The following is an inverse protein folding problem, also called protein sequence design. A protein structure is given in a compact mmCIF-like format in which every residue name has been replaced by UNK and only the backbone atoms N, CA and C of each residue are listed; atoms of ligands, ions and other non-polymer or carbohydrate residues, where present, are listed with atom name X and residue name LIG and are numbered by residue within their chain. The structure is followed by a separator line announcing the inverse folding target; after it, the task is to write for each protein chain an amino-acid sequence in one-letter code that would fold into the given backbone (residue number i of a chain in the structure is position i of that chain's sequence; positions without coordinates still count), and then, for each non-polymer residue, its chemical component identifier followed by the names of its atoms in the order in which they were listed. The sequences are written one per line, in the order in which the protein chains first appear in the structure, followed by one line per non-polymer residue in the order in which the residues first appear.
data_IF_367648957128
#
_entry.id   IF_367648957128
#
_cell.length_a   1.000
_cell.length_b   1.000
_cell.length_c   1.000
_cell.angle_alpha   90.00
_cell.angle_beta   90.00
_cell.angle_gamma   90.00
#
_symmetry.space_group_name_H-M   'P 1'
#
loop_
_entity.id
_entity.type
_entity.pdbx_description
1 polymer ?
#
# COMPACT_ATOMS: atom_id res chain seq x y z
N UNK A 1 -24.45 -32.56 23.99
CA UNK A 1 -23.56 -33.01 22.85
C UNK A 1 -22.04 -32.41 23.83
N UNK A 2 -21.09 -33.26 23.83
CA UNK A 2 -20.45 -32.80 24.31
C UNK A 2 -19.24 -32.72 22.88
N UNK A 3 -18.50 -31.79 22.34
CA UNK A 3 -17.67 -31.42 21.33
C UNK A 3 -16.36 -31.88 21.81
N UNK A 4 -15.58 -32.50 20.73
CA UNK A 4 -14.33 -33.07 20.77
C UNK A 4 -13.18 -32.29 20.70
N UNK A 5 -12.19 -32.25 21.47
CA UNK A 5 -10.74 -31.66 21.48
C UNK A 5 -10.73 -31.49 19.58
N UNK A 6 -10.44 -32.13 18.93
CA UNK A 6 -10.60 -31.99 17.43
C UNK A 6 -11.52 -31.51 16.65
N UNK A 7 -12.75 -31.14 16.69
CA UNK A 7 -14.19 -30.47 16.33
C UNK A 7 -13.61 -29.23 16.82
N UNK A 8 -13.63 -28.85 18.03
CA UNK A 8 -12.91 -27.48 18.56
C UNK A 8 -11.75 -26.89 17.74
N UNK A 9 -10.94 -28.16 17.79
CA UNK A 9 -9.81 -27.24 16.58
C UNK A 9 -9.96 -27.08 14.82
N UNK A 10 -10.87 -28.01 14.76
CA UNK A 10 -11.06 -27.71 13.32
C UNK A 10 -11.87 -25.93 12.94
N UNK A 11 -13.05 -26.42 13.95
CA UNK A 11 -14.05 -24.79 14.27
C UNK A 11 -13.14 -23.89 14.40
N UNK A 12 -11.92 -23.83 15.03
CA UNK A 12 -11.36 -22.36 15.84
C UNK A 12 -10.27 -22.35 14.58
N UNK A 13 -9.74 -23.31 14.12
CA UNK A 13 -9.27 -23.29 12.68
C UNK A 13 -9.65 -22.61 11.65
N UNK A 14 -11.30 -23.14 11.16
CA UNK A 14 -11.78 -22.07 10.15
C UNK A 14 -12.18 -21.03 10.43
N UNK A 15 -12.40 -20.51 11.35
CA UNK A 15 -12.36 -19.51 11.94
C UNK A 15 -11.41 -18.41 12.07
N UNK A 16 -10.23 -18.87 12.13
CA UNK A 16 -8.65 -18.35 11.54
C UNK A 16 -8.68 -18.04 10.40
N UNK A 17 -8.83 -18.94 9.59
CA UNK A 17 -9.04 -18.68 7.61
C UNK A 17 -9.52 -17.51 7.36
N UNK A 18 -11.02 -17.49 8.12
CA UNK A 18 -12.17 -16.46 7.58
C UNK A 18 -11.58 -15.58 8.32
N UNK A 19 -11.09 -15.07 9.41
CA UNK A 19 -10.16 -13.94 10.06
C UNK A 19 -9.20 -13.39 8.65
N UNK A 20 -8.29 -14.57 8.62
CA UNK A 20 -7.26 -14.02 7.66
C UNK A 20 -7.79 -13.69 6.23
N UNK A 21 -8.99 -13.81 5.93
CA UNK A 21 -9.29 -13.61 4.28
C UNK A 21 -10.12 -12.08 4.57
N UNK A 22 -10.84 -12.33 5.41
CA UNK A 22 -11.59 -10.52 6.44
C UNK A 22 -10.40 -9.80 6.30
N UNK A 23 -9.12 -10.02 7.13
CA UNK A 23 -8.38 -9.25 7.41
C UNK A 23 -7.57 -8.30 6.15
N UNK A 24 -7.42 -9.55 5.24
CA UNK A 24 -6.76 -9.48 4.06
C UNK A 24 -7.65 -7.98 2.74
N UNK A 25 -8.94 -8.33 3.14
CA UNK A 25 -10.15 -7.34 1.87
C UNK A 25 -10.17 -6.10 2.94
N UNK A 26 -10.81 -6.34 4.06
CA UNK A 26 -10.82 -5.15 5.15
C UNK A 26 -9.71 -4.30 5.24
N UNK A 27 -8.35 -4.85 5.54
CA UNK A 27 -7.69 -3.95 5.89
C UNK A 27 -6.36 -3.77 4.86
N UNK A 28 -5.87 -5.10 4.31
CA UNK A 28 -4.60 -4.60 3.65
C UNK A 28 -4.66 -4.28 2.47
N UNK A 29 -5.42 -4.85 1.93
CA UNK A 29 -6.08 -4.23 0.14
C UNK A 29 -6.12 -3.04 0.08
N UNK A 30 -7.12 -2.05 1.01
CA UNK A 30 -7.45 -0.39 1.06
C UNK A 30 -6.03 0.34 1.41
N UNK A 31 -5.36 -0.75 1.94
CA UNK A 31 -3.97 0.22 2.53
C UNK A 31 -3.05 0.07 1.05
N UNK A 32 -2.86 -1.48 0.91
CA UNK A 32 -2.12 -0.98 -0.44
C UNK A 32 -2.75 -0.40 -1.68
N UNK A 33 -3.91 -0.11 -1.53
CA UNK A 33 -4.23 0.53 -2.95
C UNK A 33 -4.25 2.20 -2.47
N UNK A 34 -4.01 2.83 -1.44
CA UNK A 34 -4.19 3.72 -0.82
C UNK A 34 -2.28 4.01 -1.35
N UNK A 35 -1.62 3.59 -1.29
CA UNK A 35 -0.38 3.40 -1.50
C UNK A 35 0.26 3.52 -2.97
N UNK A 36 -0.59 2.51 -3.95
CA UNK A 36 -0.51 2.44 -5.33
C UNK A 36 -1.05 4.03 -6.09
N UNK A 37 -2.20 4.56 -5.39
CA UNK A 37 -2.91 5.41 -5.60
C UNK A 37 -2.34 6.97 -5.70
N UNK A 38 -1.18 6.91 -4.58
CA UNK A 38 -0.31 7.77 -3.99
C UNK A 38 0.80 7.76 -5.15
N UNK A 39 1.25 6.82 -5.16
CA UNK A 39 2.72 6.19 -5.79
C UNK A 39 2.17 7.24 -7.56
N UNK A 40 0.90 6.30 -7.96
CA UNK A 40 0.69 6.52 -9.56
C UNK A 40 0.51 8.62 -9.55
N UNK A 41 -0.32 9.04 -8.58
CA UNK A 41 -0.51 10.46 -8.34
C UNK A 41 1.10 11.34 -8.44
N UNK A 42 1.82 11.04 -7.58
CA UNK A 42 3.37 11.20 -7.53
C UNK A 42 3.88 10.86 -8.91
N UNK A 43 3.94 10.21 -9.93
CA UNK A 43 4.60 9.52 -11.19
C UNK A 43 4.45 10.72 -12.31
N UNK A 44 3.14 11.15 -12.05
CA UNK A 44 1.79 12.14 -12.57
C UNK A 44 2.84 13.51 -12.25
N UNK A 45 2.82 13.65 -10.95
CA UNK A 45 3.11 14.60 -10.21
C UNK A 45 4.81 14.89 -11.24
N UNK A 46 5.34 13.90 -10.87
CA UNK A 46 6.77 14.20 -11.67
C UNK A 46 7.17 14.58 -13.16
N UNK A 47 6.42 13.84 -13.37
CA UNK A 47 5.98 14.03 -15.32
C UNK A 47 6.00 15.67 -15.68
N UNK A 48 4.73 15.84 -14.71
CA UNK A 48 4.40 17.55 -14.45
C UNK A 48 5.27 18.28 -14.39
N UNK A 49 6.05 18.55 -13.46
CA UNK A 49 7.39 19.67 -12.87
C UNK A 49 8.34 19.19 -13.92
N UNK A 50 8.49 18.03 -14.60
CA UNK A 50 9.54 18.07 -15.74
C UNK A 50 9.05 19.00 -16.56
N UNK A 51 7.55 18.47 -17.46
CA UNK A 51 7.59 19.62 -18.74
C UNK A 51 7.12 21.20 -18.36
N UNK A 52 6.68 21.79 -16.64
CA UNK A 52 6.66 23.00 -16.30
C UNK A 52 8.27 23.53 -15.81
N UNK A 53 9.00 22.64 -15.81
CA UNK A 53 10.31 23.35 -16.17
C UNK A 53 10.83 23.23 -17.11
N UNK A 54 10.51 22.81 -18.13
CA UNK A 54 11.41 22.89 -19.36
C UNK A 54 10.47 24.20 -19.97
N UNK A 55 9.34 24.44 -19.91
CA UNK A 55 8.38 25.53 -20.47
C UNK A 55 9.30 26.63 -19.50
N UNK A 56 9.18 26.54 -18.88
CA UNK A 56 9.73 27.83 -18.16
C UNK A 56 10.84 28.36 -18.57
N UNK A 57 12.04 26.82 -18.48
CA UNK A 57 13.36 27.22 -18.71
C UNK A 57 13.74 27.62 -20.04
N UNK A 58 12.54 27.29 -21.05
CA UNK A 58 12.72 27.77 -22.03
C UNK A 58 12.39 29.13 -22.58
N UNK A 59 11.31 29.52 -21.49
CA UNK A 59 10.44 30.91 -21.70
C UNK A 59 11.91 31.91 -21.01
N UNK A 60 12.81 31.37 -20.20
CA UNK A 60 13.88 32.29 -19.97
C UNK A 60 14.81 32.57 -21.11
N UNK A 61 15.38 31.51 -21.54
CA UNK A 61 16.05 31.41 -22.45
C UNK A 61 15.43 32.39 -23.55
N UNK A 62 14.33 32.12 -24.31
CA UNK A 62 13.55 32.98 -24.98
C UNK A 62 13.77 34.77 -25.03
N UNK A 63 13.04 34.75 -23.60
CA UNK A 63 13.39 36.41 -22.91
C UNK A 63 14.81 36.77 -23.06
N UNK A 64 15.69 35.70 -22.39
CA UNK A 64 17.23 36.30 -22.64
C UNK A 64 17.66 36.62 -24.03
N UNK A 65 17.03 35.84 -25.28
CA UNK A 65 17.60 36.22 -26.24
C UNK A 65 17.34 37.00 -27.09
N UNK A 66 15.70 37.52 -26.35
CA UNK A 66 15.11 38.62 -27.06
C UNK A 66 15.92 40.16 -26.22
N UNK A 67 16.36 39.98 -25.08
CA UNK A 67 16.56 41.08 -24.47
C UNK A 67 15.83 41.57 -24.03
N UNK A 68 14.73 40.88 -23.24
CA UNK A 68 14.03 41.47 -22.53
C UNK A 68 13.73 42.17 -21.43
N UNK A 69 13.13 43.08 -20.35
CA UNK A 69 13.79 43.77 -19.56
C UNK A 69 14.40 42.76 -18.44
N UNK A 70 15.32 43.44 -17.56
CA UNK A 70 15.67 42.01 -16.51
C UNK A 70 14.38 42.22 -15.78
N UNK A 71 13.59 43.01 -15.53
CA UNK A 71 12.34 42.87 -14.07
C UNK A 71 11.51 41.70 -14.64
N UNK A 72 11.38 41.49 -16.25
CA UNK A 72 10.99 40.59 -16.55
C UNK A 72 12.03 39.07 -16.89
N UNK A 73 12.45 38.53 -16.72
CA UNK A 73 13.46 37.67 -16.70
C UNK A 73 13.32 37.12 -15.21
N UNK A 74 13.79 38.30 -14.13
CA UNK A 74 13.30 37.90 -12.80
C UNK A 74 12.24 37.61 -12.44
N UNK A 75 11.49 37.93 -13.06
CA UNK A 75 9.60 37.63 -12.71
C UNK A 75 9.84 35.99 -13.25
N UNK A 76 9.96 35.72 -14.65
CA UNK A 76 10.26 34.45 -14.81
C UNK A 76 10.58 33.39 -14.20
N UNK A 77 12.47 33.83 -13.28
CA UNK A 77 13.08 32.92 -12.55
C UNK A 77 12.31 32.62 -11.20
N UNK A 78 11.67 34.02 -10.92
CA UNK A 78 10.66 33.68 -9.77
C UNK A 78 9.40 32.55 -9.65
N UNK A 79 8.80 32.67 -10.61
CA UNK A 79 7.95 32.25 -11.07
C UNK A 79 8.12 30.25 -11.30
N UNK A 80 9.61 30.42 -11.90
CA UNK A 80 10.40 29.10 -12.08
C UNK A 80 10.08 27.96 -10.59
N UNK A 81 11.42 29.05 -9.66
CA UNK A 81 11.72 28.79 -8.25
C UNK A 81 10.18 28.23 -7.62
N UNK A 82 9.08 29.19 -7.01
CA UNK A 82 7.86 28.70 -6.61
C UNK A 82 7.28 27.70 -7.68
N UNK A 83 7.01 27.17 -8.42
CA UNK A 83 6.52 26.08 -8.89
C UNK A 83 7.43 24.70 -8.97
N UNK A 84 8.68 24.94 -8.82
CA UNK A 84 9.81 23.88 -8.25
C UNK A 84 9.42 24.04 -7.12
N UNK A 85 9.64 24.31 -6.23
CA UNK A 85 9.10 24.46 -4.41
C UNK A 85 7.81 23.71 -4.42
N UNK A 86 7.06 24.01 -5.06
CA UNK A 86 5.08 23.14 -4.57
C UNK A 86 5.86 21.81 -5.08
N UNK A 87 6.24 21.71 -6.27
CA UNK A 87 6.24 20.11 -6.56
C UNK A 87 7.40 19.47 -5.27
N UNK A 88 8.51 20.00 -4.81
CA UNK A 88 9.17 19.53 -4.10
C UNK A 88 8.58 19.04 -2.86
N UNK A 89 7.62 19.55 -2.31
CA UNK A 89 6.48 20.04 -1.21
C UNK A 89 5.72 18.65 -1.53
N UNK A 90 5.01 18.39 -2.47
CA UNK A 90 4.26 17.48 -2.84
C UNK A 90 4.96 16.20 -2.74
N UNK A 91 5.64 16.15 -3.38
CA UNK A 91 6.78 15.06 -3.08
C UNK A 91 7.06 14.18 -2.17
N UNK A 92 7.59 15.51 -1.05
CA UNK A 92 7.70 14.83 0.28
C UNK A 92 6.60 14.57 1.15
N UNK A 93 5.64 14.98 1.06
CA UNK A 93 4.24 14.51 1.33
C UNK A 93 3.92 13.21 0.82
N UNK A 94 3.70 12.63 -0.22
CA UNK A 94 3.53 11.76 -0.70
C UNK A 94 4.86 10.89 -0.11
N UNK A 95 6.29 11.42 0.06
CA UNK A 95 6.93 10.35 0.24
C UNK A 95 6.60 9.82 2.21
N UNK A 96 6.53 10.94 3.10
CA UNK A 96 5.75 10.88 3.95
C UNK A 96 4.55 9.76 4.18
N UNK A 97 3.78 9.75 3.21
CA UNK A 97 2.76 8.96 3.29
C UNK A 97 2.62 7.48 3.61
N UNK A 98 3.75 7.23 2.03
CA UNK A 98 4.36 5.63 2.09
C UNK A 98 5.36 5.79 3.46
N UNK A 99 5.46 5.97 3.50
CA UNK A 99 6.73 5.79 4.92
C UNK A 99 5.68 5.68 5.93
N UNK A 100 4.82 6.04 6.18
CA UNK A 100 3.81 5.87 7.54
C UNK A 100 2.72 4.71 7.34
N UNK A 101 2.63 4.03 5.77
CA UNK A 101 2.13 3.29 5.67
C UNK A 101 2.35 1.78 5.36
N UNK A 102 3.65 1.88 5.05
CA UNK A 102 4.42 0.58 4.51
C UNK A 102 4.71 -0.15 5.97
N UNK A 103 5.05 0.30 6.89
CA UNK A 103 4.98 -0.53 8.30
C UNK A 103 3.83 -1.25 8.58
N UNK A 104 2.91 -0.76 8.24
CA UNK A 104 1.77 -0.84 8.74
C UNK A 104 0.72 -2.07 7.41
N UNK A 105 1.27 -1.80 6.59
CA UNK A 105 1.29 -3.04 5.47
C UNK A 105 2.21 -4.06 5.53
N UNK A 106 3.08 -3.98 5.75
CA UNK A 106 4.15 -5.38 6.69
C UNK A 106 3.28 -5.93 7.46
N UNK A 107 2.94 -5.45 9.02
CA UNK A 107 2.40 -6.32 9.97
C UNK A 107 0.66 -6.69 9.61
N UNK A 108 0.13 -6.11 9.01
CA UNK A 108 -1.02 -6.97 8.12
C UNK A 108 -0.93 -7.95 7.81
N UNK A 109 -0.05 -8.06 6.56
CA UNK A 109 0.77 -8.97 6.16
C UNK A 109 1.05 -10.19 7.09
N UNK A 110 2.10 -9.80 7.94
CA UNK A 110 2.48 -11.07 9.12
C UNK A 110 1.02 -11.15 9.73
N UNK A 111 0.25 -10.53 10.28
CA UNK A 111 -1.26 -11.01 10.45
C UNK A 111 -1.74 -12.18 9.59
N UNK A 112 -2.00 -11.56 8.30
CA UNK A 112 -3.08 -12.74 7.03
C UNK A 112 -2.32 -14.06 7.53
N UNK A 113 -1.32 -13.96 7.36
CA UNK A 113 -0.11 -14.96 7.35
C UNK A 113 -0.40 -16.32 8.47
N UNK A 114 0.16 -15.26 9.22
CA UNK A 114 0.16 -16.00 10.46
C UNK A 114 -1.44 -16.58 11.17
N UNK A 115 -2.29 -16.00 10.82
CA UNK A 115 -4.01 -16.35 10.97
C UNK A 115 -4.09 -17.21 9.75
N UNK A 116 -3.75 -17.55 8.49
CA UNK A 116 -3.87 -18.44 7.40
C UNK A 116 -3.33 -19.73 8.33
N UNK A 117 -1.85 -19.55 8.22
CA UNK A 117 -1.43 -20.89 8.30
C UNK A 117 -1.56 -21.49 9.70
N UNK A 118 -1.76 -21.13 10.88
CA UNK A 118 -2.37 -21.62 11.73
C UNK A 118 -3.66 -22.42 11.94
N UNK A 119 -4.67 -21.44 11.17
CA UNK A 119 -6.18 -21.88 11.01
C UNK A 119 -6.30 -22.88 9.90
N UNK A 120 -5.32 -23.08 8.76
CA UNK A 120 -5.39 -24.64 7.89
C UNK A 120 -4.61 -25.79 8.93
N UNK A 121 -3.81 -25.58 9.53
CA UNK A 121 -2.99 -26.32 10.03
C UNK A 121 -3.82 -26.89 11.28
N UNK A 122 -4.98 -25.81 11.98
CA UNK A 122 -5.57 -26.39 13.10
C UNK A 122 -7.18 -27.25 12.15
N UNK A 123 -7.77 -26.82 11.21
CA UNK A 123 -8.58 -27.04 10.63
C UNK A 123 -8.47 -28.51 10.15
N UNK A 124 -7.05 -28.78 9.15
CA UNK A 124 -6.44 -29.74 8.67
C UNK A 124 -6.17 -30.51 9.83
N UNK A 125 -5.86 -30.55 10.74
CA UNK A 125 -5.81 -31.32 12.09
C UNK A 125 -6.97 -32.19 12.51
N UNK A 126 -8.09 -30.92 12.64
CA UNK A 126 -9.09 -31.65 13.33
C UNK A 126 -9.88 -32.55 12.61
N UNK A 127 -10.04 -32.11 10.86
CA UNK A 127 -10.38 -33.08 10.21
C UNK A 127 -9.97 -34.49 9.87
N UNK A 128 -8.24 -34.60 9.95
CA UNK A 128 -7.52 -35.57 9.96
C UNK A 128 -7.78 -36.48 10.69
N UNK A 129 -8.08 -36.08 12.22
CA UNK A 129 -8.31 -36.82 13.52
C UNK A 129 -9.86 -37.37 13.43
N UNK A 130 -11.06 -36.63 12.84
CA UNK A 130 -11.84 -37.59 12.41
C UNK A 130 -12.24 -38.00 11.44
N UNK A 131 -11.42 -38.33 10.55
CA UNK A 131 -11.37 -39.50 9.46
C UNK A 131 -10.90 -40.59 9.93
N UNK A 132 -9.42 -40.44 11.04
CA UNK A 132 -8.81 -41.14 11.71
C UNK A 132 -10.01 -42.40 12.91
N UNK A 133 -10.73 -41.01 13.69
CA UNK A 133 -11.84 -41.58 14.36
C UNK A 133 -13.01 -42.62 13.33
N UNK A 134 -13.45 -42.29 12.72
CA UNK A 134 -14.24 -42.74 11.66
C UNK A 134 -13.81 -44.15 10.89
N UNK A 135 -12.65 -44.45 10.48
CA UNK A 135 -11.99 -45.10 10.37
C UNK A 135 -11.33 -46.41 11.22
N UNK A 136 -11.62 -46.49 12.48
CA UNK A 136 -11.50 -47.47 13.54
C UNK A 136 -12.69 -47.27 14.32
N UNK A 137 -14.09 -48.38 13.76
CA UNK A 137 -15.09 -48.30 14.87
C UNK A 137 -14.76 -49.24 15.42
N UNK A 138 -15.24 -48.48 16.97
CA UNK A 138 -14.98 -49.09 18.07
C UNK A 138 -15.57 -50.57 18.05
N UNK A 139 -14.73 -51.65 18.11
CA UNK A 139 -15.57 -52.89 18.68
C UNK A 139 -16.06 -53.11 19.52
#
# INVERSE_FOLDING_TARGET
MTLRAYQLAEFIGILLVIASTATQIFYLEPVQRQIEWNKAAFTQQQNGQVLAREILDNRIVLLRATRAAPSEIEAAEMRRKTLIERYETADANVANLVLDKEPVEGLLQLIIMALFGLGTLLAGYGRLMELLASNHPAK
#
